data_IF_024322673861
#
_entry.id   IF_024322673861
#
_cell.length_a   1.000
_cell.length_b   1.000
_cell.length_c   1.000
_cell.angle_alpha   90.00
_cell.angle_beta   90.00
_cell.angle_gamma   90.00
#
_symmetry.space_group_name_H-M   'P 1'
#
loop_
_entity.id
_entity.type
_entity.pdbx_description
1 polymer ?
#
# COMPACT_ATOMS: atom_id res chain seq x y z
N UNK A 1 -12.62 40.14 -39.83
CA UNK A 1 -11.99 40.07 -38.50
C UNK A 1 -12.12 38.89 -38.11
N UNK A 2 -10.73 38.80 -36.77
CA UNK A 2 -10.60 37.43 -35.86
C UNK A 2 -11.34 37.71 -34.69
N UNK A 3 -11.87 36.75 -34.42
CA UNK A 3 -12.49 36.26 -33.29
C UNK A 3 -11.36 36.15 -31.89
N UNK A 4 -11.21 36.88 -31.47
CA UNK A 4 -10.82 37.04 -30.29
C UNK A 4 -11.38 36.24 -29.06
N UNK A 5 -11.02 34.64 -29.23
CA UNK A 5 -11.24 33.64 -28.23
C UNK A 5 -10.88 34.26 -26.70
N UNK A 6 -11.67 34.28 -26.14
CA UNK A 6 -11.31 34.63 -24.10
C UNK A 6 -11.35 33.14 -23.55
N UNK A 7 -10.57 32.76 -22.83
CA UNK A 7 -10.83 31.71 -21.44
C UNK A 7 -10.21 30.69 -22.31
N UNK A 8 -9.18 30.40 -22.87
CA UNK A 8 -8.75 29.65 -23.34
C UNK A 8 -7.52 29.28 -22.37
N UNK A 9 -7.04 29.97 -21.63
CA UNK A 9 -6.42 30.37 -20.38
C UNK A 9 -6.54 28.97 -19.17
N UNK A 10 -8.00 30.15 -18.69
CA UNK A 10 -9.05 29.50 -17.54
C UNK A 10 -9.59 28.22 -17.87
N UNK A 11 -9.55 27.64 -19.22
CA UNK A 11 -9.98 26.14 -19.69
C UNK A 11 -8.58 25.00 -19.47
N UNK A 12 -7.70 25.98 -19.98
CA UNK A 12 -6.04 25.12 -19.45
C UNK A 12 -6.02 25.43 -17.92
N UNK A 13 -6.14 25.85 -17.45
CA UNK A 13 -5.51 25.70 -15.63
C UNK A 13 -6.58 25.16 -14.95
N UNK A 14 -7.92 25.32 -15.57
CA UNK A 14 -9.16 24.02 -15.06
C UNK A 14 -8.79 22.56 -15.25
N UNK A 15 -8.23 22.14 -16.60
CA UNK A 15 -7.81 21.25 -16.87
C UNK A 15 -6.68 20.43 -16.29
N UNK A 16 -5.68 21.57 -16.13
CA UNK A 16 -4.61 20.87 -15.19
C UNK A 16 -4.64 20.93 -14.10
N UNK A 17 -5.95 21.24 -13.40
CA UNK A 17 -6.04 21.22 -11.71
C UNK A 17 -6.72 19.88 -11.70
N UNK A 18 -7.85 19.64 -12.63
CA UNK A 18 -8.47 18.39 -12.80
C UNK A 18 -7.41 17.05 -12.87
N UNK A 19 -6.43 17.02 -13.93
CA UNK A 19 -5.24 16.34 -14.57
C UNK A 19 -4.62 16.09 -13.11
N UNK A 20 -4.42 16.91 -12.46
CA UNK A 20 -3.67 16.98 -10.99
C UNK A 20 -4.33 16.19 -10.34
N UNK A 21 -5.78 16.35 -9.46
CA UNK A 21 -6.92 15.57 -9.20
C UNK A 21 -6.73 14.20 -9.00
N UNK A 22 -7.05 13.78 -10.36
CA UNK A 22 -7.34 12.77 -11.17
C UNK A 22 -6.01 11.81 -11.07
N UNK A 23 -4.58 12.48 -11.55
CA UNK A 23 -3.63 11.48 -10.90
C UNK A 23 -3.45 11.43 -9.62
N UNK A 24 -3.35 12.12 -8.10
CA UNK A 24 -3.53 12.03 -6.85
C UNK A 24 -4.20 10.75 -6.50
N UNK A 25 -5.75 11.07 -7.05
CA UNK A 25 -6.86 10.08 -6.96
C UNK A 25 -6.27 8.68 -7.32
N UNK A 26 -5.51 8.85 -8.38
CA UNK A 26 -5.06 7.10 -8.84
C UNK A 26 -3.97 6.56 -8.25
N UNK A 27 -3.01 7.52 -8.09
CA UNK A 27 -2.10 7.33 -6.81
C UNK A 27 -2.31 6.32 -5.33
N UNK A 28 -3.30 7.25 -4.94
CA UNK A 28 -3.38 6.64 -3.62
C UNK A 28 -4.34 5.51 -3.67
N UNK A 29 -5.58 4.97 -5.10
CA UNK A 29 -6.00 3.89 -5.26
C UNK A 29 -5.00 2.77 -5.43
N UNK A 30 -3.96 3.04 -6.48
CA UNK A 30 -2.47 2.20 -6.77
C UNK A 30 -2.28 2.07 -4.75
N UNK A 31 -1.66 2.75 -4.54
CA UNK A 31 -0.55 2.53 -2.98
C UNK A 31 -1.90 1.63 -2.22
N UNK A 32 -3.09 1.93 -1.88
CA UNK A 32 -4.02 1.28 -1.20
C UNK A 32 -4.05 -0.08 -1.80
N UNK A 33 -4.18 -0.89 -3.01
CA UNK A 33 -4.23 -1.82 -3.68
C UNK A 33 -2.87 -2.97 -3.13
N UNK A 34 -1.89 -1.94 -3.70
CA UNK A 34 -0.72 -2.23 -3.40
C UNK A 34 -0.86 -2.87 -1.67
N UNK A 35 -1.11 -2.21 -0.89
CA UNK A 35 -0.68 -2.49 0.86
C UNK A 35 -2.01 -3.17 1.01
N UNK A 36 -3.16 -4.09 0.30
CA UNK A 36 -4.13 -4.67 0.44
C UNK A 36 -3.05 -6.16 0.27
N UNK A 37 -2.59 -6.10 -1.20
CA UNK A 37 -1.98 -7.47 -1.86
C UNK A 37 -0.82 -7.92 -0.99
N UNK A 38 0.15 -6.78 -0.36
CA UNK A 38 1.17 -7.27 0.09
C UNK A 38 0.71 -7.67 1.95
N UNK A 39 -0.14 -7.06 2.93
CA UNK A 39 -0.76 -6.94 3.86
C UNK A 39 -1.42 -8.37 3.91
N UNK A 40 -2.41 -8.75 2.94
CA UNK A 40 -3.23 -9.93 2.73
C UNK A 40 -1.61 -11.33 2.90
N UNK A 41 -1.14 -11.19 2.06
CA UNK A 41 0.17 -12.24 2.05
C UNK A 41 1.23 -12.18 3.45
N UNK A 42 1.34 -10.78 3.96
CA UNK A 42 1.92 -10.62 5.49
C UNK A 42 1.01 -11.59 6.15
N UNK A 43 -0.06 -11.49 6.68
CA UNK A 43 -1.16 -11.91 7.31
C UNK A 43 -1.23 -13.52 7.53
N UNK A 44 -1.31 -14.22 5.73
CA UNK A 44 -0.95 -15.41 5.93
C UNK A 44 0.20 -16.17 6.47
N UNK A 45 1.54 -15.11 6.57
CA UNK A 45 2.45 -15.61 6.90
C UNK A 45 3.10 -15.76 8.38
N UNK A 46 1.88 -14.39 9.29
CA UNK A 46 1.67 -13.96 10.30
C UNK A 46 1.23 -14.98 11.49
N UNK A 47 2.27 -15.60 12.44
CA UNK A 47 1.80 -16.52 13.27
C UNK A 47 1.16 -16.36 14.20
N UNK A 48 -0.15 -17.42 14.46
CA UNK A 48 -1.24 -17.18 15.07
C UNK A 48 -1.13 -18.00 16.27
N UNK A 49 -1.22 -17.64 17.52
CA UNK A 49 -1.41 -18.35 19.06
C UNK A 49 -2.92 -17.96 19.48
N UNK A 50 -3.23 -16.48 19.80
CA UNK A 50 -4.31 -16.01 20.31
C UNK A 50 -5.03 -14.97 19.03
N UNK A 51 -4.38 -14.86 17.77
CA UNK A 51 -5.23 -13.93 17.02
C UNK A 51 -4.90 -12.79 17.09
N UNK A 52 -4.27 -12.38 18.59
CA UNK A 52 -4.60 -10.62 18.94
C UNK A 52 -2.83 -10.57 17.43
N UNK A 53 -1.82 -10.64 17.34
CA UNK A 53 -1.03 -10.58 16.78
C UNK A 53 -1.73 -10.38 14.73
N UNK A 54 -2.29 -11.03 14.13
CA UNK A 54 -3.02 -11.38 13.21
C UNK A 54 -3.73 -9.89 13.20
N UNK A 55 -5.18 -9.56 14.22
CA UNK A 55 -5.63 -8.53 14.13
C UNK A 55 -5.37 -7.70 14.62
N UNK A 56 -4.12 -7.43 14.68
CA UNK A 56 -3.68 -6.31 15.39
C UNK A 56 -2.76 -5.60 13.90
N UNK A 57 -2.81 -6.23 12.52
CA UNK A 57 -2.20 -5.43 11.71
C UNK A 57 -3.08 -4.27 11.09
N UNK A 58 -2.23 -2.85 10.75
CA UNK A 58 -2.95 -1.95 10.44
C UNK A 58 -2.22 -1.46 8.97
N UNK A 59 -3.04 -1.00 8.18
CA UNK A 59 -2.51 0.08 7.17
C UNK A 59 -2.19 1.63 7.31
N UNK A 60 -1.74 1.95 6.71
CA UNK A 60 -1.39 3.97 7.02
C UNK A 60 -1.38 4.26 5.46
N UNK A 61 -1.54 5.25 5.40
CA UNK A 61 -1.26 6.11 4.01
C UNK A 61 -1.44 7.30 4.20
N UNK A 62 0.21 8.20 4.02
CA UNK A 62 0.32 9.17 4.03
C UNK A 62 0.83 10.00 2.90
N UNK A 63 -0.14 11.22 2.38
CA UNK A 63 0.23 12.44 1.46
C UNK A 63 0.54 13.48 1.91
N UNK A 64 2.27 13.67 1.43
CA UNK A 64 3.23 14.22 1.72
C UNK A 64 3.51 15.01 0.77
N UNK A 65 2.51 15.99 0.06
CA UNK A 65 2.87 17.01 -1.24
C UNK A 65 2.63 15.85 -2.66
N UNK A 66 3.92 15.92 -3.09
CA UNK A 66 3.79 14.78 -4.32
C UNK A 66 4.28 13.59 -4.08
N UNK A 67 4.46 13.19 -2.93
CA UNK A 67 4.88 11.96 -2.42
C UNK A 67 3.92 11.14 -1.33
N UNK A 68 2.95 10.05 -2.33
CA UNK A 68 2.51 9.08 -1.24
C UNK A 68 3.10 7.88 -0.90
N UNK A 69 2.83 7.93 0.37
CA UNK A 69 3.77 6.48 0.93
C UNK A 69 2.65 5.78 1.47
N UNK A 70 2.54 4.33 1.57
CA UNK A 70 1.78 3.64 1.96
C UNK A 70 2.87 2.50 3.00
N UNK A 71 1.95 2.44 4.80
CA UNK A 71 2.55 1.20 4.95
C UNK A 71 1.96 0.14 5.87
N UNK A 72 2.20 -0.77 6.29
CA UNK A 72 1.41 -1.98 7.04
C UNK A 72 2.53 -2.35 8.00
N UNK A 73 1.83 -2.52 9.03
CA UNK A 73 2.18 -2.92 10.21
C UNK A 73 1.29 -3.36 11.63
N UNK A 74 1.91 -4.04 12.98
CA UNK A 74 1.29 -4.97 13.82
C UNK A 74 1.21 -3.46 14.94
N UNK A 75 0.36 -3.39 14.90
CA UNK A 75 0.31 -2.47 16.61
C UNK A 75 0.55 -3.35 18.04
N UNK A 76 0.42 -4.90 17.77
CA UNK A 76 1.14 -5.75 18.72
C UNK A 76 2.56 -4.83 19.43
N UNK A 77 3.11 -4.66 20.21
CA UNK A 77 4.43 -4.34 20.49
C UNK A 77 4.94 -5.74 20.54
N UNK A 78 4.40 -6.96 20.89
CA UNK A 78 5.50 -7.94 20.77
C UNK A 78 5.84 -8.61 19.63
N UNK A 79 5.30 -7.98 18.37
CA UNK A 79 5.26 -8.14 16.90
C UNK A 79 6.66 -8.20 16.46
N UNK A 80 7.69 -7.38 17.07
CA UNK A 80 8.72 -7.03 16.43
C UNK A 80 9.97 -8.26 17.20
N UNK A 81 9.54 -9.09 18.04
CA UNK A 81 10.43 -10.45 18.36
C UNK A 81 9.81 -11.28 18.03
N UNK A 82 8.07 -11.31 17.34
CA UNK A 82 7.88 -12.74 16.60
C UNK A 82 8.69 -12.30 15.18
N UNK A 83 8.69 -10.93 14.50
CA UNK A 83 8.99 -10.82 13.20
C UNK A 83 10.61 -11.12 13.23
N UNK A 84 11.51 -10.88 14.44
CA UNK A 84 12.58 -10.99 14.02
C UNK A 84 13.56 -12.35 14.12
N UNK A 85 14.56 -12.92 12.62
CA UNK A 85 14.64 -14.23 12.56
C UNK A 85 15.94 -14.93 13.22
N UNK A 86 16.03 -13.70 14.10
CA UNK A 86 17.26 -14.31 15.14
C UNK A 86 16.42 -14.41 16.38
N UNK A 87 15.40 -14.50 16.66
CA UNK A 87 14.72 -15.17 18.11
C UNK A 87 14.19 -16.53 17.30
N UNK A 88 14.63 -17.46 17.86
CA UNK A 88 13.93 -18.71 17.47
C UNK A 88 12.20 -19.15 18.21
N UNK A 89 11.65 -19.63 17.26
CA UNK A 89 10.25 -19.80 17.90
C UNK A 89 9.64 -20.89 16.74
N UNK A 90 8.93 -21.77 17.52
CA UNK A 90 7.93 -22.73 16.97
C UNK A 90 6.46 -22.49 16.46
N UNK A 91 5.87 -22.53 15.33
CA UNK A 91 5.10 -21.92 14.75
C UNK A 91 3.83 -23.25 14.68
N UNK A 92 2.50 -22.85 15.62
CA UNK A 92 1.69 -23.97 15.47
C UNK A 92 0.87 -23.68 14.09
N UNK A 93 1.04 -22.82 13.46
CA UNK A 93 0.33 -22.70 11.63
C UNK A 93 1.48 -23.08 10.94
N UNK A 94 1.29 -23.57 9.87
CA UNK A 94 2.33 -24.54 8.92
C UNK A 94 3.21 -22.98 7.88
N UNK A 95 2.14 -22.09 7.33
CA UNK A 95 2.30 -21.53 6.16
C UNK A 95 3.18 -20.04 7.49
N UNK A 96 3.17 -20.11 9.01
CA UNK A 96 3.77 -18.73 9.42
C UNK A 96 5.37 -18.95 8.97
N UNK A 97 6.00 -17.99 8.98
CA UNK A 97 7.19 -17.36 8.62
C UNK A 97 8.03 -16.29 9.48
N UNK A 98 9.40 -16.69 10.07
CA UNK A 98 9.38 -15.17 10.62
C UNK A 98 9.77 -14.37 9.28
N UNK A 99 10.18 -12.90 9.62
CA UNK A 99 10.48 -11.63 8.46
C UNK A 99 8.89 -12.05 7.74
N UNK A 100 7.88 -11.98 8.36
CA UNK A 100 6.24 -12.23 7.74
C UNK A 100 5.96 -11.00 6.88
N UNK A 101 6.00 -9.67 7.43
CA UNK A 101 5.84 -8.73 6.71
C UNK A 101 6.78 -8.26 5.03
N UNK A 102 8.03 -8.34 5.70
CA UNK A 102 9.12 -8.11 4.34
C UNK A 102 8.81 -9.47 3.49
N UNK A 103 8.49 -10.66 3.79
CA UNK A 103 8.68 -11.88 2.88
C UNK A 103 6.93 -11.63 2.43
N UNK A 104 6.39 -11.37 3.10
CA UNK A 104 4.94 -10.93 2.72
C UNK A 104 4.65 -9.91 1.24
N UNK A 105 5.32 -8.88 1.69
CA UNK A 105 5.77 -8.10 0.51
C UNK A 105 6.43 -8.39 -0.97
N UNK A 106 7.46 -9.19 -0.57
CA UNK A 106 8.90 -9.52 -1.55
C UNK A 106 7.80 -10.46 -2.35
N UNK A 107 7.16 -11.39 -1.51
CA UNK A 107 6.87 -12.95 -2.73
C UNK A 107 5.15 -12.33 -3.43
N UNK A 108 4.86 -11.30 -3.27
CA UNK A 108 3.59 -10.60 -3.75
C UNK A 108 4.03 -9.00 -4.95
N UNK A 109 5.34 -8.83 -5.14
CA UNK A 109 6.40 -7.59 -5.61
C UNK A 109 5.40 -7.32 -6.71
N UNK A 110 5.22 -8.87 -7.77
CA UNK A 110 5.28 -9.10 -9.05
C UNK A 110 3.43 -9.29 -8.82
N UNK A 111 2.66 -9.09 -8.44
CA UNK A 111 1.25 -8.82 -8.15
C UNK A 111 1.10 -7.26 -7.63
N UNK A 112 1.61 -6.49 -6.61
CA UNK A 112 1.57 -5.23 -6.81
C UNK A 112 1.63 -4.46 -7.93
N UNK A 113 2.99 -5.03 -8.21
CA UNK A 113 3.54 -4.14 -9.60
C UNK A 113 2.44 -3.84 -10.79
N UNK A 114 1.73 -5.43 -11.13
CA UNK A 114 0.79 -5.62 -12.21
C UNK A 114 -0.77 -4.68 -11.46
N UNK A 115 -0.85 -4.69 -10.07
CA UNK A 115 -2.06 -3.61 -9.79
C UNK A 115 -1.49 -2.14 -9.64
N UNK A 116 -0.95 -1.82 -9.08
CA UNK A 116 -0.35 -0.13 -9.68
C UNK A 116 -0.37 0.00 -10.90
N UNK A 117 0.08 -0.57 -11.89
CA UNK A 117 -0.31 -0.48 -13.62
C UNK A 117 -1.47 -0.17 -14.08
N UNK A 118 -2.08 -1.14 -13.23
CA UNK A 118 -3.57 -1.15 -13.42
C UNK A 118 -4.57 0.05 -13.23
N UNK A 119 -4.00 0.22 -12.02
CA UNK A 119 -4.72 1.95 -10.81
C UNK A 119 -4.56 2.61 -12.31
N UNK A 120 -3.23 2.91 -12.72
CA UNK A 120 -2.27 4.28 -13.11
C UNK A 120 -3.05 4.17 -14.96
N UNK A 121 -3.59 3.34 -15.18
CA UNK A 121 -4.21 3.05 -16.72
C UNK A 121 -5.63 3.64 -16.42
N UNK A 122 -6.55 3.35 -15.41
CA UNK A 122 -7.83 3.29 -15.48
C UNK A 122 -7.77 5.12 -15.10
#
# INVERSE_FOLDING_TARGET
>A
MGVKVKGVREAQANLERLIGDIRGRKVVRAIQSALLIGGSQAALYTPIDTSTLLNSQYREISVNGSRVTGRVGYSANYAVYVHDPNIPQTFRRATAKKEFLTKGFEDTKAQIGRAIKKEMQL
#
